data_IF_845108737035
#
_entry.id   IF_845108737035
#
_cell.length_a   1.000
_cell.length_b   1.000
_cell.length_c   1.000
_cell.angle_alpha   90.00
_cell.angle_beta   90.00
_cell.angle_gamma   90.00
#
_symmetry.space_group_name_H-M   'P 1'
#
loop_
_entity.id
_entity.type
_entity.pdbx_description
1 polymer ?
#
# COMPACT_ATOMS: atom_id res chain seq x y z
N UNK A 1 7.35 -33.39 -0.44
CA UNK A 1 7.81 -32.63 -0.34
C UNK A 1 7.64 -31.34 0.31
N UNK A 2 8.16 -30.55 0.96
CA UNK A 2 8.05 -29.30 2.11
C UNK A 2 7.30 -28.52 0.72
N UNK A 3 6.12 -27.89 1.49
CA UNK A 3 5.44 -26.98 0.59
C UNK A 3 6.11 -25.21 0.81
N UNK A 4 6.48 -24.74 -0.35
CA UNK A 4 6.83 -23.42 -0.46
C UNK A 4 5.78 -22.39 0.61
N UNK A 5 6.67 -21.48 1.18
CA UNK A 5 6.19 -20.54 2.26
C UNK A 5 5.56 -19.32 1.12
N UNK A 6 4.45 -18.68 1.58
CA UNK A 6 3.48 -17.55 1.64
C UNK A 6 3.21 -17.41 2.68
N UNK A 7 3.17 -15.96 2.91
CA UNK A 7 3.17 -14.64 4.00
C UNK A 7 1.12 -14.76 3.82
N UNK A 8 0.44 -14.82 5.04
CA UNK A 8 -1.08 -14.94 5.35
C UNK A 8 -1.02 -13.46 5.84
N UNK A 9 -1.59 -12.32 4.67
CA UNK A 9 -1.99 -10.98 4.75
C UNK A 9 -3.81 -11.12 5.30
N UNK A 10 -4.14 -11.53 6.17
CA UNK A 10 -5.13 -11.39 6.55
C UNK A 10 -5.80 -9.93 6.91
N UNK A 11 -5.05 -9.41 6.83
CA UNK A 11 -5.32 -7.91 7.40
C UNK A 11 -5.86 -7.10 6.48
N UNK A 12 -6.16 -7.76 4.79
CA UNK A 12 -6.10 -7.12 4.26
C UNK A 12 -7.62 -7.95 3.45
N UNK A 13 -8.95 -6.84 2.82
CA UNK A 13 -9.92 -7.09 2.22
C UNK A 13 -9.95 -6.71 0.79
N UNK A 14 -11.11 -6.71 0.54
CA UNK A 14 -11.25 -6.19 -0.75
C UNK A 14 -12.89 -5.39 -0.63
N UNK A 15 -12.99 -4.38 -1.03
CA UNK A 15 -14.17 -3.58 -1.32
C UNK A 15 -14.26 -3.39 -3.06
N UNK A 16 -15.55 -4.44 -3.17
CA UNK A 16 -16.28 -4.37 -4.66
C UNK A 16 -17.03 -3.11 -5.29
N UNK A 17 -16.81 -2.87 -6.39
CA UNK A 17 -17.21 -1.55 -6.77
C UNK A 17 -18.03 -1.89 -7.65
N UNK A 18 -19.07 -2.13 -7.96
CA UNK A 18 -20.12 -2.52 -9.13
C UNK A 18 -20.98 -1.71 -9.29
N UNK A 19 -20.81 -1.66 -10.62
CA UNK A 19 -22.44 -1.15 -11.40
C UNK A 19 -22.07 -0.17 -13.03
N UNK A 20 -22.48 0.68 -13.31
CA UNK A 20 -22.34 0.96 -14.76
C UNK A 20 -21.46 2.62 -14.53
N UNK A 21 -21.80 3.24 -13.47
CA UNK A 21 -21.15 4.52 -13.32
C UNK A 21 -19.63 4.02 -12.14
N UNK A 22 -19.23 2.60 -12.06
CA UNK A 22 -18.65 2.06 -11.47
C UNK A 22 -16.89 2.80 -11.97
N UNK A 23 -16.83 3.09 -13.39
CA UNK A 23 -15.63 3.95 -13.97
C UNK A 23 -15.24 5.28 -13.41
N UNK A 24 -16.47 5.88 -14.07
CA UNK A 24 -16.73 7.36 -13.79
C UNK A 24 -16.67 7.64 -12.14
N UNK A 25 -17.73 6.73 -11.08
CA UNK A 25 -17.42 6.73 -10.06
C UNK A 25 -15.94 7.15 -8.89
N UNK A 26 -15.17 5.92 -9.50
CA UNK A 26 -13.78 6.05 -9.04
C UNK A 26 -12.74 6.77 -9.51
N UNK A 27 -12.95 6.91 -10.85
CA UNK A 27 -12.07 8.20 -12.15
C UNK A 27 -12.15 9.14 -11.17
N UNK A 28 -13.10 9.69 -10.54
CA UNK A 28 -13.55 10.91 -10.11
C UNK A 28 -13.25 11.13 -8.41
N UNK A 29 -12.72 10.16 -7.78
CA UNK A 29 -12.41 9.74 -6.31
C UNK A 29 -11.13 9.16 -5.91
N UNK A 30 -10.49 8.66 -6.77
CA UNK A 30 -9.32 7.88 -6.62
C UNK A 30 -7.91 8.48 -6.87
N UNK A 31 -7.16 8.66 -6.73
CA UNK A 31 -5.63 9.41 -7.40
C UNK A 31 -5.32 8.18 -8.69
N UNK A 32 -5.12 6.98 -8.65
CA UNK A 32 -4.81 6.44 -9.83
C UNK A 32 -5.72 6.79 -11.16
N UNK A 33 -5.17 6.57 -12.47
CA UNK A 33 -6.39 6.36 -13.48
C UNK A 33 -6.83 5.08 -13.47
N UNK A 34 -7.87 5.09 -13.46
CA UNK A 34 -8.95 3.58 -14.24
C UNK A 34 -8.75 3.22 -15.17
N UNK A 35 -8.75 4.08 -16.52
CA UNK A 35 -8.45 3.67 -17.90
C UNK A 35 -7.15 2.39 -18.14
N UNK A 36 -6.30 2.41 -17.31
CA UNK A 36 -5.09 1.84 -17.27
C UNK A 36 -5.46 0.36 -16.36
N UNK A 37 -6.41 0.46 -15.58
CA UNK A 37 -6.87 -0.95 -15.27
C UNK A 37 -7.68 -1.76 -16.07
N UNK A 38 -6.76 -3.04 -16.16
CA UNK A 38 -7.70 -4.02 -17.04
C UNK A 38 -7.18 -5.55 -16.24
N UNK A 39 -7.80 -6.31 -17.33
CA UNK A 39 -7.77 -7.79 -16.56
C UNK A 39 -6.19 -8.21 -15.83
N UNK A 40 -4.93 -7.97 -16.74
CA UNK A 40 -3.53 -8.12 -17.06
C UNK A 40 -2.90 -6.61 -16.03
N UNK A 41 -3.51 -5.85 -15.69
CA UNK A 41 -2.93 -4.60 -15.41
C UNK A 41 -3.43 -3.82 -14.03
N UNK A 42 -2.87 -4.14 -12.80
CA UNK A 42 -3.65 -3.47 -11.77
C UNK A 42 -3.01 -2.02 -11.89
N UNK A 43 -3.42 -1.34 -11.18
CA UNK A 43 -3.26 -0.06 -10.64
C UNK A 43 -2.96 0.54 -8.65
N UNK A 44 -1.78 1.04 -8.61
CA UNK A 44 -1.83 1.28 -6.96
C UNK A 44 -2.71 2.73 -6.97
N UNK A 45 -3.24 3.27 -5.83
CA UNK A 45 -4.14 3.99 -5.31
C UNK A 45 -4.60 4.35 -4.24
N UNK A 46 -4.90 5.58 -3.97
CA UNK A 46 -5.44 6.05 -2.88
C UNK A 46 -6.51 6.78 -3.02
N UNK A 47 -7.43 6.89 -2.10
CA UNK A 47 -8.48 8.11 -1.59
C UNK A 47 -7.85 8.91 -0.66
N UNK A 48 -8.08 10.24 -1.32
CA UNK A 48 -8.00 11.61 -0.07
C UNK A 48 -8.81 12.50 0.18
N UNK A 49 -9.48 13.15 1.50
CA UNK A 49 -9.98 13.84 1.93
C UNK A 49 -10.29 15.18 0.95
N UNK A 50 -10.72 16.49 0.96
CA UNK A 50 -10.83 17.33 0.51
C UNK A 50 -9.53 18.21 0.59
N UNK A 51 -8.96 17.84 2.17
CA UNK A 51 -7.57 18.37 2.43
C UNK A 51 -6.67 17.96 2.08
N UNK A 52 -6.46 16.79 1.38
CA UNK A 52 -5.22 15.94 0.68
C UNK A 52 -4.62 15.15 1.33
N UNK A 53 -5.20 14.51 2.43
CA UNK A 53 -5.09 13.92 3.77
C UNK A 53 -5.21 12.24 2.71
N UNK A 54 -4.62 11.05 3.13
CA UNK A 54 -4.92 9.94 2.61
C UNK A 54 -6.10 9.31 3.15
N UNK A 55 -7.28 8.62 2.67
CA UNK A 55 -8.27 8.20 3.54
C UNK A 55 -7.66 6.67 3.94
N UNK A 56 -7.33 5.82 2.78
CA UNK A 56 -6.50 4.91 2.46
C UNK A 56 -5.68 4.51 0.96
N UNK A 57 -5.12 3.47 1.02
CA UNK A 57 -4.14 2.85 -0.17
C UNK A 57 -4.69 1.86 -1.02
N UNK A 58 -4.71 1.11 -1.83
CA UNK A 58 -5.17 0.52 -2.20
C UNK A 58 -4.19 -0.06 -3.43
N UNK A 59 -5.21 -1.96 -3.75
CA UNK A 59 -4.55 -1.98 -5.19
C UNK A 59 -5.99 -2.04 -6.02
N UNK A 60 -6.04 -1.06 -7.50
CA UNK A 60 -7.39 -1.09 -8.17
C UNK A 60 -7.33 -2.08 -9.07
N UNK A 61 -8.35 -3.28 -9.30
CA UNK A 61 -7.90 -4.14 -9.64
C UNK A 61 -9.38 -4.50 -10.67
N UNK A 62 -9.16 -4.84 -11.94
CA UNK A 62 -10.02 -5.27 -12.55
C UNK A 62 -10.95 -6.62 -12.05
N UNK A 63 -11.93 -6.80 -12.03
CA UNK A 63 -12.89 -7.90 -11.96
C UNK A 63 -13.64 -8.83 -13.26
N UNK A 64 -14.64 -7.86 -13.49
CA UNK A 64 -15.25 -8.23 -14.68
C UNK A 64 -16.15 -6.31 -15.59
N UNK A 65 -16.58 -6.67 -16.33
CA UNK A 65 -17.16 -5.54 -17.17
C UNK A 65 -17.76 -4.66 -15.78
N UNK A 66 -17.41 -3.37 -15.70
CA UNK A 66 -18.19 -2.37 -14.94
C UNK A 66 -18.04 -3.12 -13.46
N UNK A 67 -16.87 -3.90 -13.04
CA UNK A 67 -16.60 -4.04 -11.77
C UNK A 67 -15.07 -4.53 -11.19
N UNK A 68 -14.80 -3.67 -10.15
CA UNK A 68 -13.58 -3.14 -9.43
C UNK A 68 -13.31 -3.89 -8.21
N UNK A 69 -12.39 -4.32 -7.92
CA UNK A 69 -11.71 -4.43 -7.14
C UNK A 69 -10.49 -3.46 -5.50
N UNK A 70 -11.11 -3.02 -4.98
CA UNK A 70 -9.84 -1.92 -4.30
C UNK A 70 -9.68 -3.08 -2.93
N UNK A 71 -8.10 -3.54 -2.98
CA UNK A 71 -7.64 -4.07 -2.36
C UNK A 71 -6.69 -3.71 -1.12
N UNK A 72 -6.72 -3.80 -0.30
CA UNK A 72 -6.21 -2.92 1.27
C UNK A 72 -6.38 -3.20 2.87
N UNK A 73 -5.95 -2.31 3.60
CA UNK A 73 -6.05 -2.23 4.66
C UNK A 73 -7.89 -2.61 5.21
N UNK A 74 -8.12 -3.61 5.64
CA UNK A 74 -9.38 -3.56 6.16
C UNK A 74 -10.42 -2.16 6.64
N UNK A 75 -9.83 -1.77 7.52
CA UNK A 75 -10.26 -0.70 8.48
C UNK A 75 -10.04 0.69 7.47
N UNK A 76 -9.04 0.59 6.79
CA UNK A 76 -9.26 1.65 5.75
C UNK A 76 -9.97 1.86 4.72
N UNK A 77 -10.19 0.38 4.35
CA UNK A 77 -11.15 0.15 3.29
C UNK A 77 -13.08 0.55 3.84
N UNK A 78 -12.64 0.04 4.83
CA UNK A 78 -14.18 0.83 5.26
C UNK A 78 -14.42 2.00 5.53
N UNK A 79 -13.48 2.48 5.58
CA UNK A 79 -13.81 4.08 5.20
C UNK A 79 -13.73 4.57 3.93
N UNK A 80 -13.40 4.18 3.02
CA UNK A 80 -13.19 4.00 2.10
C UNK A 80 -14.78 3.93 1.11
N UNK A 81 -15.18 3.07 1.84
CA UNK A 81 -16.87 2.42 1.72
C UNK A 81 -17.28 3.70 1.95
N UNK A 82 -17.23 4.22 3.07
CA UNK A 82 -18.27 5.34 3.33
C UNK A 82 -18.11 6.73 3.12
N UNK A 83 -17.26 6.93 2.51
CA UNK A 83 -16.66 8.21 1.86
C UNK A 83 -17.15 7.55 0.12
N UNK A 84 -17.06 6.71 -0.10
CA UNK A 84 -18.12 6.60 -1.73
C UNK A 84 -19.40 6.25 -1.53
N UNK A 85 -19.69 5.74 -0.35
CA UNK A 85 -21.22 5.42 -0.23
C UNK A 85 -22.41 7.33 -0.56
N UNK A 86 -21.08 8.05 -0.21
CA UNK A 86 -22.23 9.70 -0.89
C UNK A 86 -22.31 9.77 -1.91
N UNK A 87 -21.68 9.46 -2.98
CA UNK A 87 -22.02 9.28 -4.44
C UNK A 87 -22.12 8.05 -5.44
N UNK A 88 -21.92 7.09 -4.49
CA UNK A 88 -22.84 5.62 -5.36
C UNK A 88 -23.72 5.79 -6.16
N UNK A 89 -25.12 6.33 -5.20
CA UNK A 89 -26.39 6.47 -5.49
C UNK A 89 -26.81 7.12 -7.07
N UNK A 90 -25.79 7.79 -7.10
CA UNK A 90 -25.69 9.49 -8.31
C UNK A 90 -24.90 8.43 -9.56
N UNK A 91 -24.35 7.19 -9.84
CA UNK A 91 -23.92 6.81 -10.61
C UNK A 91 -24.35 5.11 -11.06
N UNK A 92 -25.08 4.93 -10.05
CA UNK A 92 -26.06 3.56 -9.66
C UNK A 92 -24.82 2.45 -9.26
N UNK A 93 -24.26 2.61 -8.85
CA UNK A 93 -22.82 1.92 -7.99
C UNK A 93 -23.48 1.22 -6.71
N UNK A 94 -22.91 0.04 -6.49
CA UNK A 94 -23.07 -0.42 -5.63
C UNK A 94 -21.67 -1.06 -4.90
N UNK A 95 -21.66 -0.72 -3.27
CA UNK A 95 -20.45 -1.18 -2.85
C UNK A 95 -20.30 -2.23 -2.11
N UNK A 96 -19.42 -3.47 -1.95
CA UNK A 96 -19.71 -4.56 -1.08
C UNK A 96 -18.63 -5.07 -0.56
N UNK A 97 -17.85 -5.19 0.44
CA UNK A 97 -17.08 -5.57 1.06
C UNK A 97 -17.14 -7.54 0.63
N UNK A 98 -16.49 -8.54 0.09
CA UNK A 98 -16.16 -9.28 -0.48
C UNK A 98 -15.54 -9.73 0.67
N UNK A 99 -15.66 -10.77 1.12
CA UNK A 99 -14.92 -11.68 2.12
C UNK A 99 -14.83 -13.38 1.52
N UNK A 100 -14.49 -13.42 0.70
CA UNK A 100 -14.22 -15.02 0.08
C UNK A 100 -12.56 -15.07 -0.46
N UNK A 101 -12.55 -13.44 -0.94
CA UNK A 101 -10.56 -13.75 -0.59
C UNK A 101 -10.22 -14.22 0.54
N UNK A 102 -8.82 -14.72 -0.16
CA UNK A 102 -7.70 -15.00 0.83
C UNK A 102 -6.46 -14.11 0.35
N UNK A 103 -5.85 -13.71 0.65
CA UNK A 103 -4.60 -13.16 0.49
C UNK A 103 -3.09 -13.35 0.91
N UNK A 104 -2.43 -13.86 0.17
CA UNK A 104 -0.82 -13.53 0.29
C UNK A 104 -0.05 -13.12 -0.08
N UNK A 105 1.29 -12.99 0.57
CA UNK A 105 2.23 -12.38 -0.13
C UNK A 105 3.59 -13.77 -0.55
N UNK A 106 3.33 -13.94 -2.02
CA UNK A 106 4.47 -14.83 -2.53
C UNK A 106 5.73 -14.44 -2.82
N UNK A 107 7.25 -15.05 -2.96
CA UNK A 107 8.15 -14.71 -3.20
C UNK A 107 8.20 -15.08 -5.11
N UNK A 108 8.79 -14.08 -5.56
CA UNK A 108 8.65 -13.97 -7.50
C UNK A 108 9.50 -15.08 -7.81
N UNK A 109 10.94 -15.06 -6.75
CA UNK A 109 11.46 -15.97 -7.31
C UNK A 109 10.71 -17.78 -7.67
N UNK A 110 9.64 -17.88 -6.27
CA UNK A 110 9.29 -18.98 -6.07
C UNK A 110 8.18 -19.15 -7.03
N UNK A 111 7.52 -18.32 -7.07
CA UNK A 111 6.29 -18.04 -8.46
C UNK A 111 7.09 -18.72 -9.91
N UNK A 112 7.45 -17.80 -10.17
CA UNK A 112 8.74 -17.99 -11.13
C UNK A 112 8.86 -19.33 -11.53
N UNK A 113 9.38 -19.89 -10.34
CA UNK A 113 10.10 -21.33 -10.46
C UNK A 113 8.84 -22.39 -10.26
N UNK A 114 7.88 -22.23 -9.60
CA UNK A 114 6.77 -23.02 -9.74
C UNK A 114 5.83 -22.97 -10.84
N UNK A 115 5.36 -21.70 -11.65
CA UNK A 115 4.40 -21.74 -12.50
C UNK A 115 4.83 -21.46 -14.14
N UNK A 116 6.26 -21.31 -14.39
CA UNK A 116 7.33 -21.44 -15.32
C UNK A 116 6.92 -20.04 -16.34
N UNK A 117 5.90 -19.39 -15.09
CA UNK A 117 5.38 -17.85 -15.94
C UNK A 117 6.24 -16.44 -14.58
N UNK A 118 6.71 -15.39 -16.03
CA UNK A 118 6.92 -13.85 -15.34
C UNK A 118 6.26 -13.25 -15.41
N UNK A 119 5.93 -12.40 -14.26
CA UNK A 119 5.04 -10.69 -13.72
C UNK A 119 6.32 -9.97 -14.54
N UNK A 120 5.49 -9.20 -15.53
CA UNK A 120 6.14 -7.93 -16.29
C UNK A 120 5.59 -7.08 -16.03
N UNK A 121 6.50 -5.65 -16.08
CA UNK A 121 5.94 -4.44 -15.80
C UNK A 121 4.65 -3.65 -16.66
N UNK A 122 4.39 -4.46 -17.98
CA UNK A 122 3.79 -4.08 -18.65
C UNK A 122 2.05 -4.55 -18.51
N UNK A 123 2.37 -5.84 -17.75
CA UNK A 123 1.34 -6.85 -17.46
C UNK A 123 2.12 -7.73 -16.26
N UNK A 124 1.21 -6.58 -15.08
CA UNK A 124 1.70 -6.72 -13.60
C UNK A 124 0.50 -7.84 -12.80
N UNK A 125 -0.56 -8.38 -13.87
CA UNK A 125 -1.46 -8.92 -12.84
C UNK A 125 -1.78 -10.42 -13.99
N UNK A 126 -1.28 -11.29 -12.89
CA UNK A 126 -1.56 -12.65 -13.66
C UNK A 126 -2.83 -13.42 -12.60
N UNK A 127 -3.50 -14.49 -14.03
CA UNK A 127 -4.51 -15.35 -13.30
C UNK A 127 -4.45 -16.61 -13.57
N UNK A 128 -4.24 -17.58 -12.70
CA UNK A 128 -3.63 -19.01 -12.41
C UNK A 128 -4.50 -19.15 -11.54
N UNK A 129 -5.30 -20.67 -11.74
CA UNK A 129 -5.74 -21.85 -10.96
C UNK A 129 -6.67 -21.10 -9.91
N UNK A 130 -7.80 -20.20 -10.40
CA UNK A 130 -8.50 -19.12 -9.54
C UNK A 130 -7.97 -17.87 -8.62
N UNK A 131 -6.54 -17.77 -8.35
CA UNK A 131 -5.71 -16.68 -8.14
C UNK A 131 -5.21 -15.64 -8.78
N UNK A 132 -4.94 -14.49 -8.46
CA UNK A 132 -4.39 -13.07 -9.02
C UNK A 132 -3.07 -13.11 -8.54
N UNK A 133 -2.21 -12.94 -9.22
CA UNK A 133 -0.69 -12.47 -8.84
C UNK A 133 -0.40 -11.27 -9.27
N UNK A 134 -0.29 -10.26 -8.33
CA UNK A 134 0.07 -8.77 -8.49
C UNK A 134 1.43 -8.46 -8.52
N UNK A 135 2.36 -7.82 -9.39
CA UNK A 135 3.57 -7.23 -9.10
C UNK A 135 3.72 -6.32 -8.91
N UNK A 136 4.68 -5.36 -7.77
CA UNK A 136 4.59 -3.85 -7.93
C UNK A 136 6.28 -3.98 -7.98
N UNK A 137 6.68 -2.51 -8.88
CA UNK A 137 8.04 -2.19 -8.91
C UNK A 137 8.71 -2.32 -7.74
N UNK A 138 10.29 -2.93 -7.71
CA UNK A 138 10.56 -3.00 -6.19
C UNK A 138 10.58 -4.32 -5.71
N UNK A 139 9.30 -4.19 -5.61
CA UNK A 139 8.60 -5.47 -4.38
C UNK A 139 9.66 -6.90 -4.58
N UNK A 140 9.62 -7.50 -3.97
CA UNK A 140 10.39 -8.51 -3.89
C UNK A 140 9.24 -9.64 -4.06
N UNK A 141 8.23 -9.38 -3.15
CA UNK A 141 6.89 -10.46 -3.04
C UNK A 141 5.69 -10.13 -4.02
N UNK A 142 5.25 -10.91 -4.76
CA UNK A 142 3.68 -10.86 -4.97
C UNK A 142 2.74 -10.60 -4.20
N UNK A 143 1.85 -9.87 -4.96
CA UNK A 143 0.18 -9.68 -3.65
C UNK A 143 -0.48 -11.18 -4.54
N UNK A 144 -0.69 -11.91 -3.62
CA UNK A 144 -1.72 -13.32 -4.33
C UNK A 144 -2.99 -12.82 -3.74
N UNK A 145 -3.88 -12.92 -4.22
CA UNK A 145 -5.31 -12.97 -4.04
C UNK A 145 -6.06 -14.11 -4.66
N UNK A 146 -6.60 -15.01 -3.74
CA UNK A 146 -7.53 -16.12 -4.26
C UNK A 146 -9.08 -16.30 -3.70
N UNK A 147 -9.81 -16.57 -4.65
CA UNK A 147 -11.09 -16.63 -4.43
C UNK A 147 -11.38 -18.45 -3.70
N UNK A 148 -12.30 -18.78 -3.38
CA UNK A 148 -12.98 -19.73 -2.64
C UNK A 148 -12.33 -20.93 -3.43
N UNK A 149 -12.33 -21.17 -4.71
CA UNK A 149 -11.53 -22.50 -5.32
C UNK A 149 -10.38 -22.14 -5.30
N UNK A 150 -9.68 -21.20 -6.01
CA UNK A 150 -8.25 -21.13 -5.96
C UNK A 150 -7.05 -20.96 -4.79
N UNK A 151 -8.28 -20.93 -3.91
CA UNK A 151 -7.57 -21.51 -2.54
C UNK A 151 -7.46 -22.45 -2.25
N UNK A 152 -7.85 -23.52 -2.50
CA UNK A 152 -7.72 -25.24 -2.81
C UNK A 152 -6.56 -25.71 -3.09
N UNK A 153 -6.31 -24.88 -4.50
CA UNK A 153 -5.13 -25.14 -5.46
C UNK A 153 -3.69 -24.67 -4.71
N UNK A 154 -3.64 -23.58 -4.39
CA UNK A 154 -3.06 -22.63 -3.89
C UNK A 154 -2.31 -23.06 -2.35
N UNK A 155 -3.23 -23.75 -1.14
CA UNK A 155 -2.72 -24.68 -0.26
C UNK A 155 -2.04 -25.74 -0.56
N UNK A 156 -2.54 -26.54 -1.69
CA UNK A 156 -1.61 -27.52 -2.33
C UNK A 156 -0.32 -27.34 -2.62
N UNK A 157 0.04 -26.38 -3.06
CA UNK A 157 1.00 -25.54 -3.77
C UNK A 157 2.30 -24.88 -2.19
N UNK A 158 1.47 -23.97 -1.48
CA UNK A 158 1.77 -23.23 -0.55
C UNK A 158 1.31 -23.10 0.45
N UNK A 159 2.03 -23.63 2.05
CA UNK A 159 1.79 -23.20 3.48
C UNK A 159 1.73 -21.38 3.72
N UNK A 160 0.91 -21.40 3.99
CA UNK A 160 0.77 -20.13 4.72
C UNK A 160 1.10 -19.95 5.88
N UNK A 161 2.11 -18.39 6.01
CA UNK A 161 2.89 -18.63 7.46
C UNK A 161 1.68 -17.20 8.09
N UNK A 162 1.73 -17.47 9.33
CA UNK A 162 1.53 -15.80 9.70
C UNK A 162 2.74 -14.70 10.21
N UNK A 163 4.13 -15.06 10.28
CA UNK A 163 5.31 -14.00 10.22
C UNK A 163 4.98 -13.08 8.64
N UNK A 164 4.65 -11.86 8.98
CA UNK A 164 4.61 -10.98 8.37
C UNK A 164 6.37 -9.98 8.36
N UNK A 165 6.97 -10.40 8.78
CA UNK A 165 8.03 -9.56 9.46
C UNK A 165 9.26 -9.63 7.68
N UNK A 166 8.59 -10.10 7.20
CA UNK A 166 9.23 -10.28 5.53
C UNK A 166 8.65 -9.36 4.76
N UNK A 167 7.04 -9.22 4.77
CA UNK A 167 6.39 -8.22 3.61
C UNK A 167 6.45 -7.14 4.14
N UNK A 168 6.47 -6.95 5.39
CA UNK A 168 6.46 -5.52 6.15
C UNK A 168 7.94 -5.08 5.73
N UNK A 169 9.34 -5.61 5.91
CA UNK A 169 10.17 -5.41 5.40
C UNK A 169 10.53 -4.83 3.88
N UNK A 170 10.20 -5.52 2.86
CA UNK A 170 9.91 -5.45 1.83
C UNK A 170 9.16 -3.74 1.29
N UNK A 171 7.99 -3.71 1.88
CA UNK A 171 7.35 -2.40 1.87
C UNK A 171 8.16 -1.47 2.29
N UNK A 172 8.73 -1.64 3.55
CA UNK A 172 10.16 -0.62 3.92
C UNK A 172 11.36 -0.10 3.20
N UNK A 173 11.82 -0.98 2.58
CA UNK A 173 12.83 -1.09 1.46
C UNK A 173 12.80 -0.66 0.42
N UNK A 174 11.30 -0.80 -0.32
CA UNK A 174 10.82 -0.03 -1.10
C UNK A 174 10.82 1.30 -1.43
N UNK A 175 10.02 1.72 0.11
CA UNK A 175 9.13 2.87 0.56
C UNK A 175 7.89 3.08 -0.31
N UNK A 176 7.54 2.05 -0.28
CA UNK A 176 6.03 1.91 -0.78
C UNK A 176 5.11 1.10 0.41
N UNK A 177 4.63 2.00 0.99
CA UNK A 177 3.33 0.92 2.55
C UNK A 177 2.17 1.60 1.77
N UNK A 178 0.95 0.81 2.51
CA UNK A 178 -0.45 1.07 2.54
C UNK A 178 -0.61 1.73 4.00
N UNK A 179 -1.83 2.29 3.52
CA UNK A 179 -2.42 3.14 4.69
C UNK A 179 -3.34 2.22 6.12
N UNK A 180 -2.52 1.51 6.98
CA UNK A 180 -3.20 1.19 8.35
C UNK A 180 -4.08 2.08 8.73
N UNK A 181 -4.73 1.23 9.90
CA UNK A 181 -6.15 2.24 11.02
C UNK A 181 -5.07 3.09 11.34
N UNK A 182 -3.96 3.22 11.75
CA UNK A 182 -3.48 3.92 12.70
C UNK A 182 -3.12 5.09 11.90
N UNK A 183 -2.84 5.14 10.58
CA UNK A 183 -2.65 6.54 9.50
C UNK A 183 -3.40 7.07 8.89
N UNK A 184 -4.84 6.49 9.16
CA UNK A 184 -5.78 7.01 8.41
C UNK A 184 -5.88 8.83 8.22
N UNK A 185 -5.92 9.53 7.58
CA UNK A 185 -5.52 10.78 7.67
C UNK A 185 -4.70 11.56 8.19
N UNK A 186 -3.49 11.08 8.84
CA UNK A 186 -2.25 11.38 9.14
C UNK A 186 -1.58 12.03 8.20
N UNK A 187 -1.35 11.45 6.65
CA UNK A 187 -0.33 11.95 5.53
C UNK A 187 -1.30 12.55 4.29
N UNK A 188 -0.15 13.02 3.84
CA UNK A 188 -0.94 13.18 2.49
C UNK A 188 0.64 12.63 1.89
N UNK A 189 -0.45 12.73 0.31
CA UNK A 189 0.75 11.65 -0.31
C UNK A 189 2.09 11.80 -0.65
N UNK A 190 2.93 12.77 -0.38
CA UNK A 190 3.91 13.21 -0.55
C UNK A 190 4.60 12.89 -0.12
N UNK A 191 4.18 12.59 1.73
CA UNK A 191 4.91 12.52 2.74
C UNK A 191 4.80 10.67 2.99
N UNK A 192 4.34 9.87 1.74
CA UNK A 192 4.54 8.92 1.65
C UNK A 192 5.09 8.40 0.70
N UNK A 193 5.54 9.19 -0.37
CA UNK A 193 6.29 8.73 -1.89
C UNK A 193 5.31 8.45 -2.92
N UNK A 194 3.79 8.63 -2.64
CA UNK A 194 2.90 8.07 -3.34
C UNK A 194 2.77 8.94 -4.79
N UNK A 195 3.47 10.48 -5.24
CA UNK A 195 3.77 10.61 -6.18
C UNK A 195 4.99 10.23 -7.40
N UNK A 196 5.94 9.50 -6.18
CA UNK A 196 6.89 8.62 -6.93
C UNK A 196 6.88 6.92 -7.01
N UNK A 197 5.79 6.72 -6.36
CA UNK A 197 5.58 4.79 -6.31
C UNK A 197 4.43 5.50 -7.39
N UNK A 198 4.02 5.69 -7.89
CA UNK A 198 2.43 5.47 -8.84
C UNK A 198 1.60 5.21 -8.68
N UNK A 199 1.43 5.89 -7.01
CA UNK A 199 0.17 5.84 -6.71
C UNK A 199 -1.05 6.92 -6.93
N UNK A 200 -0.39 8.15 -7.78
CA UNK A 200 -1.09 9.36 -8.21
C UNK A 200 -0.40 9.30 -9.75
N UNK A 201 -1.74 9.48 -10.12
CA UNK A 201 -1.54 9.87 -11.95
C UNK A 201 -2.00 11.38 -11.71
N UNK A 202 -0.87 12.20 -11.85
CA UNK A 202 -1.24 13.53 -12.52
C UNK A 202 -1.62 14.21 -13.48
N UNK A 203 -1.51 13.31 -14.97
CA UNK A 203 -2.33 13.46 -16.34
C UNK A 203 -3.73 13.21 -16.10
N UNK A 204 -4.23 12.35 -15.39
CA UNK A 204 -5.96 12.09 -15.51
C UNK A 204 -6.60 13.21 -14.64
N UNK A 205 -8.25 13.21 -15.33
CA UNK A 205 -8.97 14.03 -14.87
C UNK A 205 -8.96 14.10 -13.32
N UNK A 206 -9.85 15.30 -12.98
CA UNK A 206 -10.21 15.69 -11.50
C UNK A 206 -10.51 14.89 -10.72
N UNK A 207 -10.14 14.75 -9.32
CA UNK A 207 -10.65 14.01 -8.03
C UNK A 207 -10.74 14.61 -7.04
N UNK A 208 -11.01 14.16 -5.97
CA UNK A 208 -11.46 14.46 -4.80
C UNK A 208 -9.84 14.88 -3.90
N UNK A 209 -9.83 16.45 -4.01
CA UNK A 209 -8.44 16.60 -2.69
C UNK A 209 -7.48 16.96 -4.15
N UNK A 210 -7.33 16.62 -4.76
CA UNK A 210 -6.50 17.06 -6.38
C UNK A 210 -5.64 18.59 -5.99
N UNK A 211 -6.45 19.06 -6.23
CA UNK A 211 -6.10 21.02 -6.14
C UNK A 211 -5.11 20.57 -4.57
N UNK A 212 -5.00 20.34 -3.71
CA UNK A 212 -4.43 20.23 -2.45
C UNK A 212 -2.62 19.64 -2.93
N UNK A 213 -3.31 18.21 -3.57
CA UNK A 213 -2.26 17.18 -3.79
C UNK A 213 -1.04 18.08 -4.71
N UNK A 214 -1.96 18.44 -6.26
CA UNK A 214 -0.82 19.10 -7.14
C UNK A 214 -0.63 20.22 -6.80
N UNK A 215 -1.00 21.12 -5.83
CA UNK A 215 -0.31 22.27 -5.51
C UNK A 215 1.06 22.19 -4.91
N UNK A 216 0.78 20.53 -3.93
CA UNK A 216 2.14 20.46 -3.27
C UNK A 216 2.92 19.98 -4.41
N UNK A 217 3.01 19.13 -5.72
CA UNK A 217 3.93 19.02 -6.62
C UNK A 217 4.49 19.69 -6.79
N UNK A 218 3.62 20.74 -7.21
CA UNK A 218 4.50 21.88 -7.84
C UNK A 218 4.89 23.11 -7.53
N UNK A 219 4.37 23.76 -6.34
CA UNK A 219 4.70 24.72 -5.41
C UNK A 219 5.59 24.43 -4.31
N UNK A 220 5.14 23.25 -3.55
CA UNK A 220 6.03 22.85 -2.39
C UNK A 220 7.38 22.88 -2.35
N UNK A 221 8.68 23.10 -1.85
CA UNK A 221 9.77 22.79 -1.19
C UNK A 221 9.63 22.08 -0.06
N UNK A 222 10.93 21.27 -0.06
CA UNK A 222 11.19 20.20 1.03
C UNK A 222 9.76 19.59 1.73
N UNK A 223 9.53 18.91 0.54
CA UNK A 223 8.27 18.22 1.67
C UNK A 223 8.93 16.71 2.56
N UNK A 224 8.47 16.78 3.33
CA UNK A 224 8.84 15.11 4.25
C UNK A 224 8.70 14.07 2.68
N UNK A 225 9.32 13.32 3.06
CA UNK A 225 9.87 12.09 2.13
C UNK A 225 10.08 10.92 3.15
N UNK A 226 9.81 9.47 2.06
CA UNK A 226 10.13 7.83 3.24
C UNK A 226 11.51 8.57 3.05
N UNK A 227 12.45 7.72 4.08
CA UNK A 227 13.59 6.79 4.02
C UNK A 227 13.53 5.62 4.80
N UNK A 228 14.53 5.04 4.42
CA UNK A 228 14.90 4.24 5.39
C UNK A 228 16.21 4.30 6.12
N UNK A 229 15.74 4.10 8.11
CA UNK A 229 16.73 3.94 8.89
C UNK A 229 16.57 2.72 9.87
N UNK A 230 17.94 2.99 10.27
CA UNK A 230 18.47 1.73 10.95
C UNK A 230 18.84 1.61 12.55
N UNK A 231 17.91 0.79 13.71
CA UNK A 231 18.57 1.28 15.02
C UNK A 231 18.80 -0.20 15.98
N UNK A 232 19.87 -0.60 16.79
CA UNK A 232 20.27 -1.25 17.44
C UNK A 232 19.29 -1.82 18.25
N UNK A 233 18.28 -1.02 18.86
CA UNK A 233 17.09 -1.09 19.93
C UNK A 233 15.97 -1.45 19.27
N UNK A 234 15.75 -2.41 19.62
CA UNK A 234 14.47 -3.75 19.40
C UNK A 234 13.03 -2.81 19.68
N UNK A 235 12.88 -2.18 20.76
CA UNK A 235 11.84 -1.84 21.17
C UNK A 235 10.95 -0.50 20.43
N UNK A 236 11.73 -0.15 19.32
CA UNK A 236 11.11 0.94 18.89
C UNK A 236 9.79 0.14 18.01
N UNK A 237 8.39 1.09 18.05
CA UNK A 237 7.25 1.31 17.91
C UNK A 237 6.93 2.34 16.70
N UNK A 238 5.91 1.89 16.04
CA UNK A 238 5.35 2.99 14.84
C UNK A 238 4.98 4.16 15.45
N UNK A 239 4.57 4.52 16.64
CA UNK A 239 3.73 5.13 17.91
C UNK A 239 4.60 6.28 18.20
N UNK A 240 6.27 5.99 18.36
CA UNK A 240 7.31 6.63 18.94
C UNK A 240 7.41 7.97 18.05
N UNK A 241 7.90 9.04 19.13
CA UNK A 241 8.23 10.20 18.57
C UNK A 241 9.83 10.55 17.70
N UNK A 242 9.37 11.01 16.80
CA UNK A 242 10.94 10.94 15.62
C UNK A 242 11.50 12.48 16.17
N UNK A 243 12.32 12.93 17.03
CA UNK A 243 12.69 14.14 17.21
C UNK A 243 14.75 14.07 16.66
N UNK A 244 14.99 15.37 16.91
CA UNK A 244 16.39 15.43 16.53
C UNK A 244 17.17 15.63 17.89
N UNK A 245 18.10 16.72 18.30
CA UNK A 245 19.36 16.42 19.50
C UNK A 245 18.60 17.40 20.48
N UNK A 246 17.76 18.06 20.45
CA UNK A 246 17.49 19.08 20.95
C UNK A 246 15.84 18.63 21.24
N UNK A 247 15.23 17.50 21.53
CA UNK A 247 13.95 17.11 21.34
C UNK A 247 12.83 17.92 20.62
N UNK A 248 12.89 18.34 19.60
CA UNK A 248 12.39 18.61 18.73
C UNK A 248 11.88 17.61 17.18
N UNK A 249 9.98 17.58 17.73
CA UNK A 249 9.92 16.57 16.58
C UNK A 249 10.10 17.38 15.48
N UNK A 250 11.03 16.33 14.47
CA UNK A 250 11.75 16.26 13.15
C UNK A 250 10.82 15.30 11.98
N UNK A 251 9.96 14.68 12.05
CA UNK A 251 9.73 13.39 11.33
C UNK A 251 8.11 12.44 12.11
N UNK A 252 7.78 11.49 11.37
CA UNK A 252 7.36 10.19 11.88
C UNK A 252 7.77 9.04 11.42
N UNK A 253 7.75 8.00 12.02
CA UNK A 253 7.90 7.02 11.97
C UNK A 253 6.37 6.31 11.28
N UNK A 254 6.09 5.85 9.96
CA UNK A 254 5.47 5.68 9.26
C UNK A 254 5.17 3.67 9.04
N UNK A 255 6.50 2.93 9.43
CA UNK A 255 6.75 1.59 9.45
C UNK A 255 7.64 0.97 10.17
N UNK A 256 8.04 -0.19 11.40
CA UNK A 256 8.64 -0.52 11.71
C UNK A 256 8.46 -2.00 11.87
N UNK A 257 9.83 -2.49 11.45
CA UNK A 257 9.86 -4.26 11.87
C UNK A 257 11.68 -4.22 12.92
N UNK A 258 11.18 -4.93 13.71
CA UNK A 258 12.16 -5.81 14.49
C UNK A 258 12.68 -6.79 14.45
N UNK A 259 13.62 -6.94 13.51
CA UNK A 259 14.39 -8.33 12.99
C UNK A 259 15.23 -9.06 14.16
N UNK A 260 15.93 -9.73 14.74
CA UNK A 260 17.24 -10.04 15.43
C UNK A 260 18.00 -9.65 16.39
N UNK A 261 18.75 -8.41 15.17
CA UNK A 261 19.53 -7.75 15.67
C UNK A 261 19.79 -6.11 15.29
N UNK A 262 18.48 -5.75 14.74
CA UNK A 262 18.12 -4.32 14.36
C UNK A 262 16.78 -4.50 14.28
N UNK A 263 15.82 -3.13 14.34
CA UNK A 263 15.29 -2.30 14.02
C UNK A 263 15.14 -1.49 12.57
N UNK A 264 14.43 -2.01 11.61
CA UNK A 264 14.30 -1.29 10.37
C UNK A 264 13.14 -0.38 10.52
N UNK A 265 13.47 0.77 10.38
CA UNK A 265 12.35 1.55 10.27
C UNK A 265 12.03 2.37 9.27
N UNK A 266 11.25 2.69 8.51
CA UNK A 266 10.15 4.15 7.57
C UNK A 266 9.87 5.13 7.98
N UNK A 267 10.84 5.98 7.78
CA UNK A 267 10.42 7.26 8.64
C UNK A 267 9.88 8.18 7.66
N UNK A 268 9.30 9.39 7.90
CA UNK A 268 8.71 10.43 6.80
C UNK A 268 9.13 11.74 7.69
N UNK A 269 10.47 12.41 6.83
CA UNK A 269 11.05 13.43 7.05
C UNK A 269 11.76 14.68 6.52
N UNK A 270 11.88 15.79 6.68
CA UNK A 270 12.47 16.68 5.62
C UNK A 270 13.44 16.61 4.97
N UNK A 271 14.16 16.73 4.00
CA UNK A 271 15.41 16.03 3.23
C UNK A 271 16.43 16.96 4.13
N UNK A 272 16.55 18.31 4.31
CA UNK A 272 16.97 19.50 5.27
C UNK A 272 17.50 18.19 6.67
N UNK A 273 16.43 17.63 7.29
CA UNK A 273 16.38 17.19 8.37
C UNK A 273 17.60 15.92 8.41
N UNK A 274 17.52 15.54 7.52
CA UNK A 274 18.60 13.98 6.65
C UNK A 274 19.91 14.56 6.93
N UNK A 275 20.40 16.08 6.88
CA UNK A 275 21.59 16.64 6.29
C UNK A 275 22.42 16.68 7.86
N UNK A 276 21.48 16.94 8.65
CA UNK A 276 21.62 17.56 9.85
C UNK A 276 22.21 17.21 10.83
N UNK A 277 21.59 15.66 11.19
CA UNK A 277 21.92 14.70 12.29
C UNK A 277 21.09 13.73 11.97
N UNK A 278 21.83 12.42 13.57
CA UNK A 278 21.07 11.74 14.07
C UNK A 278 19.67 11.74 14.35
N UNK A 279 18.71 10.95 14.06
CA UNK A 279 17.46 10.62 15.09
C UNK A 279 17.45 10.28 15.92
N UNK A 280 16.53 10.72 16.56
CA UNK A 280 16.46 9.67 18.03
C UNK A 280 14.83 9.77 18.09
N UNK A 281 14.65 8.63 18.58
CA UNK A 281 13.49 8.04 19.17
C UNK A 281 13.32 8.53 20.24
N UNK A 282 12.25 9.47 20.46
CA UNK A 282 11.91 10.33 22.29
C UNK A 282 11.70 9.21 23.26
N UNK A 283 11.14 8.18 23.19
CA UNK A 283 10.52 7.87 24.18
C UNK A 283 11.55 6.22 24.61
N UNK A 284 12.51 5.98 24.05
CA UNK A 284 13.64 5.03 23.88
C UNK A 284 14.89 6.12 23.82
N UNK A 285 15.14 6.73 23.61
CA UNK A 285 16.65 7.66 23.38
C UNK A 285 17.34 7.14 22.89
N UNK A 286 16.79 6.30 21.79
CA UNK A 286 17.84 4.89 20.87
C UNK A 286 17.94 6.28 19.41
N UNK A 287 18.84 6.40 18.80
CA UNK A 287 19.85 6.45 17.34
C UNK A 287 19.26 5.53 16.41
N UNK A 288 18.66 6.86 15.59
CA UNK A 288 18.58 5.77 13.97
C UNK A 288 19.30 6.89 13.19
N UNK A 289 19.90 5.88 12.26
CA UNK A 289 20.87 6.09 11.16
C UNK A 289 19.86 5.11 10.31
N UNK A 290 20.23 6.41 9.26
CA UNK A 290 19.71 6.48 7.41
C UNK A 290 20.72 5.38 7.02
N UNK A 291 19.94 4.32 6.62
CA UNK A 291 20.74 3.21 4.90
C UNK A 291 20.61 3.94 4.20
#
# INVERSE_FOLDING_TARGET
MDKNKAIDLNHLSVLEVNGEGSFDLLQGQITCDVSKVSATNSELGALCNAKGRIISSFNLCYLQDRSYALIGHTEALLKTEQELKKYSPFYKVELNENKSFSFFGVDKDTFEDIYNEKVVQTKNTIEIGGCRFISYLGKKFLLAFCNEDGLTEFKNLFEPIEERAQWNLDEILCRNVEISKENIGKFTPHELNYDVNNRIDFDKGCYTGQEVVARMQYRSKNLPRLNVAESSDLKITEEMTLTNAEDRKIGNLVKVVNLEKKSVCLISAKKKTYLESSFKVKETNSTLTIS
#
